data_IF_610787759690
#
_entry.id   IF_610787759690
#
_cell.length_a   1.000
_cell.length_b   1.000
_cell.length_c   1.000
_cell.angle_alpha   90.00
_cell.angle_beta   90.00
_cell.angle_gamma   90.00
#
_symmetry.space_group_name_H-M   'P 1'
#
loop_
_entity.id
_entity.type
_entity.pdbx_description
1 polymer ?
#
# COMPACT_ATOMS: atom_id res chain seq x y z
N UNK A 1 4.26 17.43 -3.97
CA UNK A 1 3.02 17.75 -3.08
C UNK A 1 2.72 16.14 -2.21
N UNK A 2 2.29 16.31 -1.21
CA UNK A 2 1.72 15.08 0.01
C UNK A 2 0.24 15.11 -0.59
N UNK A 3 0.13 13.86 0.06
CA UNK A 3 -1.53 12.80 -0.37
C UNK A 3 -1.79 13.22 0.84
N UNK A 4 -3.23 13.46 1.51
CA UNK A 4 -3.83 13.33 2.72
C UNK A 4 -5.18 12.40 2.53
N UNK A 5 -5.25 11.75 3.34
CA UNK A 5 -6.50 11.02 3.74
C UNK A 5 -7.66 11.92 4.03
N UNK A 6 -8.79 12.10 3.75
CA UNK A 6 -10.04 12.76 3.80
C UNK A 6 -10.29 13.39 5.07
N UNK A 7 -10.27 12.26 5.93
CA UNK A 7 -10.02 12.55 7.74
C UNK A 7 -8.73 13.26 8.13
N UNK A 8 -7.92 13.24 9.04
CA UNK A 8 -7.18 13.61 9.88
C UNK A 8 -7.08 13.18 10.70
N UNK A 9 -6.66 11.78 11.55
CA UNK A 9 -6.85 11.40 12.40
C UNK A 9 -5.51 11.01 13.20
N UNK A 10 -4.94 11.68 14.42
CA UNK A 10 -3.55 12.01 14.84
C UNK A 10 -3.07 10.86 15.80
N UNK A 11 -3.74 10.20 16.49
CA UNK A 11 -4.04 8.85 17.02
C UNK A 11 -5.08 8.05 17.28
N UNK A 12 -5.32 6.78 17.25
CA UNK A 12 -6.08 5.91 17.90
C UNK A 12 -6.30 5.43 19.41
N UNK A 13 -7.05 5.97 20.39
CA UNK A 13 -7.28 6.14 21.65
C UNK A 13 -7.12 4.78 21.58
N UNK A 14 -8.21 3.79 21.28
CA UNK A 14 -8.74 3.01 21.59
C UNK A 14 -8.85 1.88 20.13
N UNK A 15 -8.56 0.36 20.38
CA UNK A 15 -9.01 -0.50 19.24
C UNK A 15 -10.39 -0.58 18.78
N UNK A 16 -11.02 -0.17 19.24
CA UNK A 16 -12.49 0.22 18.70
C UNK A 16 -12.88 1.10 17.76
N UNK A 17 -12.04 1.70 18.01
CA UNK A 17 -11.93 3.37 17.32
C UNK A 17 -11.13 3.07 15.69
N UNK A 18 -10.43 2.38 15.93
CA UNK A 18 -9.52 1.66 14.74
C UNK A 18 -10.42 0.61 14.03
N UNK A 19 -10.87 -0.16 14.67
CA UNK A 19 -12.01 -1.06 14.26
C UNK A 19 -12.50 -0.39 13.36
N UNK A 20 -13.29 0.32 13.74
CA UNK A 20 -14.73 0.50 13.06
C UNK A 20 -14.14 1.59 11.61
N UNK A 21 -13.34 2.77 11.97
CA UNK A 21 -12.58 3.64 11.16
C UNK A 21 -12.21 2.80 9.84
N UNK A 22 -11.84 1.19 10.27
CA UNK A 22 -10.94 0.48 9.18
C UNK A 22 -12.23 -0.25 8.20
N UNK A 23 -13.18 -0.76 9.16
CA UNK A 23 -14.73 -1.36 9.04
C UNK A 23 -15.65 -0.34 7.79
N UNK A 24 -15.09 1.18 7.95
CA UNK A 24 -15.58 2.20 7.32
C UNK A 24 -15.06 2.31 5.86
N UNK A 25 -13.81 2.12 6.14
CA UNK A 25 -12.76 2.14 4.48
C UNK A 25 -13.01 1.07 4.09
N UNK A 26 -13.41 0.11 4.58
CA UNK A 26 -13.56 -1.64 3.56
C UNK A 26 -14.91 -1.48 3.36
N UNK A 27 -15.70 -0.84 3.79
CA UNK A 27 -17.00 -0.64 3.44
C UNK A 27 -16.95 0.67 2.04
N UNK A 28 -16.23 -0.07 0.63
CA UNK A 28 -16.65 0.58 -0.59
C UNK A 28 -18.33 1.89 -0.89
N UNK A 29 -19.10 1.24 -0.68
CA UNK A 29 -20.67 2.00 0.15
C UNK A 29 -20.46 3.46 0.90
N UNK A 30 -19.77 2.97 1.63
CA UNK A 30 -19.37 4.18 2.87
C UNK A 30 -18.76 5.24 2.04
N UNK A 31 -19.88 6.32 2.54
CA UNK A 31 -19.31 7.77 2.54
C UNK A 31 -18.29 8.50 3.71
N UNK A 32 -18.14 7.89 4.46
CA UNK A 32 -17.40 8.32 5.76
C UNK A 32 -16.62 8.50 4.96
N UNK A 33 -15.76 9.79 5.65
CA UNK A 33 -14.27 10.24 5.56
C UNK A 33 -13.52 9.42 6.55
N UNK A 34 -12.37 8.95 6.20
CA UNK A 34 -11.86 7.49 7.08
C UNK A 34 -10.28 8.07 7.36
N UNK A 35 -9.61 7.94 8.30
CA UNK A 35 -7.98 8.36 7.92
C UNK A 35 -6.83 7.50 7.44
N UNK A 36 -7.49 6.99 6.57
CA UNK A 36 -6.26 5.93 5.74
C UNK A 36 -6.59 6.31 4.56
N UNK A 37 -5.70 5.79 3.84
CA UNK A 37 -5.35 6.17 2.33
C UNK A 37 -4.99 4.46 1.75
N UNK A 38 -5.39 4.08 0.87
CA UNK A 38 -5.76 2.68 0.01
C UNK A 38 -4.10 2.76 -0.75
N UNK A 39 -3.66 1.85 -0.31
CA UNK A 39 -2.21 1.29 -1.79
C UNK A 39 -2.51 0.16 -2.24
N UNK A 40 -1.50 -0.82 -2.62
CA UNK A 40 -1.51 -1.93 -2.96
C UNK A 40 0.12 -1.84 -3.48
N UNK A 41 0.33 -3.50 -3.05
CA UNK A 41 1.49 -4.05 -3.27
C UNK A 41 1.92 -4.70 -4.77
N UNK A 42 0.69 -4.73 -5.38
CA UNK A 42 -0.06 -4.93 -6.91
C UNK A 42 0.21 -4.16 -7.67
N UNK A 43 1.19 -3.69 -8.29
CA UNK A 43 1.29 -2.56 -9.44
C UNK A 43 0.30 -2.83 -10.67
N UNK A 44 -0.13 -4.27 -10.62
CA UNK A 44 -1.29 -4.64 -11.83
C UNK A 44 -2.73 -4.30 -10.86
N UNK A 45 -3.03 -4.59 -10.45
CA UNK A 45 -3.73 -3.95 -9.35
C UNK A 45 -4.28 -2.40 -9.17
N UNK A 46 -3.56 -1.74 -8.59
CA UNK A 46 -3.33 -0.59 -8.16
C UNK A 46 -3.80 0.61 -9.67
N UNK A 47 -3.21 -0.48 -11.10
CA UNK A 47 -3.62 -0.08 -12.27
C UNK A 47 -5.33 -0.07 -12.79
N UNK A 48 -5.72 -1.45 -12.50
CA UNK A 48 -7.38 -1.66 -12.82
C UNK A 48 -7.97 -0.61 -11.75
N UNK A 49 -7.67 -0.77 -10.54
CA UNK A 49 -8.38 0.09 -9.70
C UNK A 49 -8.18 1.62 -10.25
N UNK A 50 -7.41 2.44 -10.71
CA UNK A 50 -7.37 3.44 -11.51
C UNK A 50 -8.34 3.58 -12.64
N UNK A 51 -8.34 2.85 -13.66
CA UNK A 51 -8.84 2.58 -14.60
C UNK A 51 -10.25 2.55 -14.50
N UNK A 52 -10.76 1.37 -13.52
CA UNK A 52 -12.18 1.53 -12.83
C UNK A 52 -12.78 2.51 -12.70
N UNK A 53 -12.16 3.74 -11.66
CA UNK A 53 -12.67 4.73 -11.12
C UNK A 53 -12.22 6.03 -12.48
N UNK A 54 -11.83 5.75 -13.22
CA UNK A 54 -11.88 7.06 -14.54
C UNK A 54 -13.48 6.57 -15.18
N UNK A 55 -12.98 5.33 -15.91
CA UNK A 55 -14.47 4.47 -16.22
C UNK A 55 -15.83 5.21 -15.00
N UNK A 56 -16.01 5.43 -14.09
CA UNK A 56 -16.86 5.73 -12.73
C UNK A 56 -17.26 7.04 -12.82
N UNK A 57 -16.35 7.89 -13.53
CA UNK A 57 -15.79 9.03 -14.09
C UNK A 57 -15.43 9.94 -13.06
N UNK A 58 -14.71 9.63 -12.55
CA UNK A 58 -13.69 10.54 -10.89
C UNK A 58 -12.47 10.89 -11.51
N UNK A 59 -12.50 11.14 -13.09
CA UNK A 59 -11.80 12.20 -13.65
C UNK A 59 -10.55 11.81 -14.10
N UNK A 60 -9.05 12.01 -14.08
CA UNK A 60 -7.81 11.62 -14.37
C UNK A 60 -7.35 11.10 -12.75
N UNK A 61 -6.60 9.65 -13.33
CA UNK A 61 -6.38 9.11 -12.10
C UNK A 61 -4.95 8.44 -12.76
N UNK A 62 -4.26 8.95 -11.92
CA UNK A 62 -2.53 8.41 -12.37
C UNK A 62 -2.04 7.12 -10.91
N UNK A 63 -1.04 6.56 -11.15
CA UNK A 63 -0.41 5.81 -10.30
C UNK A 63 0.98 6.03 -9.81
N UNK A 64 0.81 5.88 -8.54
CA UNK A 64 1.87 6.66 -7.82
C UNK A 64 2.84 4.72 -7.35
N UNK A 65 4.38 5.13 -7.80
CA UNK A 65 5.07 4.37 -6.96
C UNK A 65 6.04 4.98 -5.84
N UNK A 66 5.70 4.05 -4.68
CA UNK A 66 5.76 4.44 -3.13
C UNK A 66 7.20 3.62 -2.51
N UNK A 67 8.09 4.85 -2.01
CA UNK A 67 8.95 4.17 -0.73
C UNK A 67 8.12 3.65 0.16
N UNK A 68 8.13 2.52 0.62
CA UNK A 68 7.50 2.29 2.09
C UNK A 68 8.47 2.06 3.38
N UNK A 69 9.83 2.34 3.00
CA UNK A 69 10.45 2.95 4.00
C UNK A 69 10.60 4.26 4.78
N UNK A 70 9.87 4.94 3.41
CA UNK A 70 9.49 6.61 4.06
C UNK A 70 8.16 7.02 4.53
N UNK A 71 7.26 6.16 4.29
CA UNK A 71 5.74 6.26 4.78
C UNK A 71 5.76 6.03 6.56
N UNK A 72 4.71 6.33 6.93
CA UNK A 72 4.29 6.74 8.42
C UNK A 72 3.71 5.16 8.66
N UNK A 73 2.55 4.83 9.56
CA UNK A 73 2.42 3.97 10.00
C UNK A 73 1.70 3.60 8.71
N UNK A 74 1.42 1.72 8.24
CA UNK A 74 1.06 1.14 7.16
C UNK A 74 0.16 -0.21 7.80
N UNK A 75 -0.87 -0.56 7.49
CA UNK A 75 -1.59 -1.94 7.99
C UNK A 75 -1.94 -2.48 6.54
N UNK A 76 -0.92 -4.28 6.72
CA UNK A 76 -1.93 -4.89 5.97
C UNK A 76 -3.38 -5.36 6.06
N UNK A 77 -4.19 -4.93 4.85
CA UNK A 77 -5.63 -5.45 4.87
C UNK A 77 -5.76 -6.64 5.58
N UNK A 78 -5.38 -7.50 4.72
CA UNK A 78 -5.25 -9.00 4.85
C UNK A 78 -5.32 -9.71 6.32
N UNK A 79 -3.95 -8.73 6.77
CA UNK A 79 -3.78 -9.41 8.09
C UNK A 79 -5.00 -8.32 9.18
N UNK A 80 -5.23 -7.49 9.06
CA UNK A 80 -6.45 -6.79 10.17
C UNK A 80 -7.41 -7.93 9.96
N UNK A 81 -7.77 -8.54 8.94
CA UNK A 81 -9.26 -9.42 8.51
C UNK A 81 -9.02 -10.43 9.09
N UNK A 82 -7.83 -10.87 9.37
CA UNK A 82 -7.36 -12.08 9.96
C UNK A 82 -7.05 -12.11 11.55
N UNK A 83 -6.69 -10.81 11.72
CA UNK A 83 -6.39 -10.51 13.05
C UNK A 83 -7.79 -11.36 14.15
N UNK A 84 -7.23 -12.19 15.25
CA UNK A 84 -8.41 -12.75 15.67
C UNK A 84 -8.92 -11.62 17.06
N UNK A 85 -8.17 -10.70 16.90
CA UNK A 85 -8.59 -9.94 18.18
C UNK A 85 -9.42 -8.83 17.92
N UNK A 86 -8.81 -8.40 16.55
CA UNK A 86 -9.77 -7.11 16.07
C UNK A 86 -10.74 -7.82 15.48
N UNK A 87 -11.22 -8.48 14.60
CA UNK A 87 -12.45 -8.93 14.03
C UNK A 87 -12.56 -8.11 13.37
N UNK A 88 -11.95 -7.43 12.58
CA UNK A 88 -12.42 -6.52 11.28
C UNK A 88 -13.93 -7.07 10.46
N UNK A 89 -14.54 -6.78 10.00
CA UNK A 89 -15.60 -7.16 8.54
C UNK A 89 -15.31 -6.30 7.64
N UNK A 90 -15.70 -6.98 7.04
CA UNK A 90 -15.76 -6.60 5.49
C UNK A 90 -16.36 -7.68 4.41
N UNK A 91 -17.17 -6.98 3.65
CA UNK A 91 -18.02 -7.93 2.72
C UNK A 91 -17.29 -7.82 0.80
N UNK A 92 -16.16 -7.28 1.08
CA UNK A 92 -15.50 -7.07 -0.23
C UNK A 92 -14.90 -8.83 -0.52
N UNK A 93 -14.33 -9.00 -1.41
CA UNK A 93 -13.85 -10.47 -1.91
C UNK A 93 -12.25 -10.41 -1.28
N UNK A 94 -11.86 -11.61 -0.75
CA UNK A 94 -10.70 -11.41 -0.72
C UNK A 94 -9.77 -11.20 -1.77
N UNK A 95 -9.57 -11.72 -2.79
CA UNK A 95 -8.96 -11.02 -4.11
C UNK A 95 -8.87 -9.43 -4.23
N UNK A 96 -9.70 -8.61 -3.66
CA UNK A 96 -10.23 -7.42 -4.19
C UNK A 96 -8.89 -6.32 -2.59
N UNK A 97 -9.17 -7.07 -1.55
CA UNK A 97 -8.03 -6.72 -1.04
C UNK A 97 -6.60 -7.41 -0.06
N UNK A 98 -6.27 -8.49 -0.36
CA UNK A 98 -5.56 -9.31 -0.17
C UNK A 98 -4.22 -8.32 -0.55
N UNK A 99 -3.73 -7.52 -1.26
CA UNK A 99 -2.99 -6.78 -1.42
C UNK A 99 -2.85 -5.41 -1.04
N UNK A 100 -3.86 -4.90 -0.48
CA UNK A 100 -4.07 -3.84 -0.03
C UNK A 100 -3.34 -3.49 1.29
N UNK A 101 -3.16 -2.17 1.54
CA UNK A 101 -2.28 -1.74 2.53
C UNK A 101 -3.23 -0.41 2.73
N UNK A 102 -3.13 0.27 4.47
CA UNK A 102 -3.81 1.46 4.47
C UNK A 102 -2.35 2.05 5.22
N UNK A 103 -2.29 3.33 4.70
CA UNK A 103 -1.18 4.25 4.80
C UNK A 103 -2.51 5.21 5.87
N UNK A 104 -1.60 5.18 7.27
CA UNK A 104 -2.64 6.06 7.57
C UNK A 104 -2.21 8.03 8.02
N UNK A 105 -3.36 9.14 7.79
CA UNK A 105 -2.87 9.65 7.69
C UNK A 105 -2.62 10.81 6.18
N UNK A 106 -1.17 10.43 5.55
CA UNK A 106 -0.70 10.97 5.05
C UNK A 106 0.82 9.99 4.27
N UNK A 107 0.30 10.32 2.67
CA UNK A 107 1.99 10.03 2.16
C UNK A 107 2.40 11.19 1.61
N UNK A 108 3.64 10.88 2.36
CA UNK A 108 4.88 12.54 2.39
C UNK A 108 5.42 12.04 0.72
N UNK A 109 5.70 13.60 0.03
CA UNK A 109 5.99 13.92 -0.78
C UNK A 109 7.31 12.85 -1.27
N UNK A 110 7.99 12.90 0.16
CA UNK A 110 9.39 12.23 0.13
C UNK A 110 9.29 10.73 -0.30
N UNK A 111 8.34 10.33 0.17
CA UNK A 111 7.72 8.87 -0.54
C UNK A 111 7.29 8.76 -1.92
N UNK A 112 6.81 9.47 -2.78
CA UNK A 112 6.62 9.71 -3.83
C UNK A 112 7.97 8.97 -5.06
N UNK A 113 8.26 8.54 -5.26
CA UNK A 113 9.40 7.74 -6.20
C UNK A 113 8.72 8.39 -8.07
N UNK A 114 7.86 7.75 -8.30
CA UNK A 114 7.46 8.42 -9.29
C UNK A 114 6.02 8.73 -9.45
N UNK A 115 5.34 9.11 -10.81
CA UNK A 115 4.15 8.99 -11.29
C UNK A 115 4.19 8.70 -12.85
N UNK A 116 3.10 7.49 -13.09
CA UNK A 116 3.11 7.15 -14.10
C UNK A 116 0.94 6.88 -14.61
N UNK A 117 0.98 7.73 -15.69
CA UNK A 117 -0.42 7.86 -16.17
C UNK A 117 -1.09 6.42 -16.46
N UNK A 118 -2.10 5.46 -16.20
CA UNK A 118 -2.63 3.82 -16.68
C UNK A 118 -2.45 3.59 -18.46
N UNK A 119 -2.70 5.01 -19.20
CA UNK A 119 -2.31 4.55 -20.11
C UNK A 119 -0.99 4.66 -20.59
N UNK A 120 -0.01 4.86 -20.26
CA UNK A 120 1.76 4.76 -20.15
C UNK A 120 2.23 3.20 -19.75
N UNK A 121 0.67 2.54 -19.21
CA UNK A 121 1.37 1.43 -19.05
C UNK A 121 0.64 -0.19 -20.45
N UNK A 122 2.18 -0.04 -20.67
CA UNK A 122 2.01 -1.17 -22.11
C UNK A 122 2.77 -0.25 -23.19
N UNK A 123 3.08 0.76 -23.03
CA UNK A 123 3.89 1.59 -24.00
C UNK A 123 4.84 1.42 -24.34
N UNK A 124 5.73 0.65 -22.85
CA UNK A 124 7.58 0.68 -23.01
C UNK A 124 8.11 2.07 -22.82
N UNK A 125 7.16 3.11 -22.26
CA UNK A 125 7.85 4.03 -21.77
C UNK A 125 8.17 4.49 -20.46
N UNK A 126 8.19 3.72 -19.35
CA UNK A 126 9.01 4.06 -17.87
C UNK A 126 9.91 3.84 -18.61
N UNK A 127 11.01 4.68 -18.81
CA UNK A 127 12.10 4.66 -18.45
C UNK A 127 12.84 4.39 -16.98
N UNK A 128 13.24 3.54 -16.59
CA UNK A 128 13.86 2.88 -15.03
C UNK A 128 15.53 3.75 -15.41
N UNK A 129 15.66 4.60 -15.15
CA UNK A 129 16.96 5.47 -15.27
C UNK A 129 17.43 4.56 -14.04
N UNK A 130 18.04 3.29 -14.51
CA UNK A 130 19.05 2.70 -13.85
C UNK A 130 20.33 3.63 -14.14
N UNK A 131 20.87 4.27 -13.21
CA UNK A 131 21.91 4.95 -13.42
C UNK A 131 23.20 3.48 -13.64
N UNK A 132 23.35 3.30 -14.52
CA UNK A 132 24.09 1.70 -15.31
C UNK A 132 25.90 3.04 -15.20
N UNK A 133 26.27 2.80 -13.66
CA UNK A 133 27.74 2.56 -13.31
C UNK A 133 27.64 1.42 -14.26
N UNK A 134 29.14 1.30 -14.86
CA UNK A 134 29.30 0.06 -15.05
C UNK A 134 30.10 -0.57 -14.19
N UNK A 135 30.19 -1.97 -14.39
CA UNK A 135 30.90 -2.99 -13.34
C UNK A 135 30.94 -4.06 -13.97
N UNK A 136 31.43 -4.96 -14.80
CA UNK A 136 31.78 -5.96 -15.09
C UNK A 136 31.92 -7.13 -13.82
N UNK A 137 31.62 -8.05 -13.77
CA UNK A 137 31.81 -8.85 -13.17
C UNK A 137 31.30 -10.49 -13.68
N UNK A 138 32.49 -11.24 -13.89
CA UNK A 138 31.98 -12.48 -14.34
C UNK A 138 31.62 -13.65 -12.98
N UNK A 139 30.57 -14.70 -13.83
CA UNK A 139 30.50 -15.74 -13.32
C UNK A 139 31.14 -16.66 -12.46
N UNK A 140 30.36 -16.96 -11.03
CA UNK A 140 30.77 -18.40 -10.39
C UNK A 140 30.10 -18.84 -9.69
N UNK A 141 28.57 -19.82 -10.28
CA UNK A 141 27.70 -20.55 -9.56
C UNK A 141 28.66 -20.90 -8.28
N UNK A 142 28.39 -21.03 -6.90
CA UNK A 142 27.86 -22.03 -6.09
C UNK A 142 26.89 -22.01 -4.98
N UNK A 143 26.88 -22.96 -3.97
CA UNK A 143 25.26 -23.41 -2.64
C UNK A 143 25.85 -22.86 -1.93
N UNK A 144 25.12 -22.29 -1.33
CA UNK A 144 24.23 -23.00 0.43
C UNK A 144 23.15 -22.19 0.96
N UNK A 145 22.33 -23.55 1.67
CA UNK A 145 20.97 -23.31 1.95
C UNK A 145 21.52 -22.70 3.76
N UNK A 146 20.54 -21.96 4.03
CA UNK A 146 20.41 -21.14 5.45
C UNK A 146 20.41 -19.93 5.37
N UNK A 147 19.31 -19.27 5.85
CA UNK A 147 18.75 -18.48 7.25
C UNK A 147 17.58 -17.49 7.21
N UNK A 148 16.58 -18.40 7.22
CA UNK A 148 15.25 -17.88 7.14
C UNK A 148 14.79 -17.80 8.71
N UNK A 149 15.65 -16.48 9.72
CA UNK A 149 15.46 -17.12 11.26
C UNK A 149 16.27 -15.28 11.61
N UNK A 150 15.60 -14.35 11.31
CA UNK A 150 15.81 -13.00 11.32
C UNK A 150 14.03 -12.65 11.07
N UNK A 151 13.44 -12.37 12.09
CA UNK A 151 12.66 -11.46 12.61
C UNK A 151 10.90 -11.74 12.90
N UNK A 152 11.53 -12.76 14.49
CA UNK A 152 10.87 -12.59 15.36
C UNK A 152 11.92 -12.07 16.61
N UNK A 153 11.44 -10.79 16.64
CA UNK A 153 12.27 -10.54 18.26
C UNK A 153 11.83 -9.17 18.10
N UNK A 154 10.59 -8.38 18.37
CA UNK A 154 10.86 -7.07 19.37
C UNK A 154 8.94 -6.42 19.59
N UNK A 155 8.61 -7.31 20.31
CA UNK A 155 7.91 -7.10 21.44
C UNK A 155 7.85 -7.93 22.77
N UNK A 156 8.93 -7.20 23.62
CA UNK A 156 9.03 -7.17 25.34
C UNK A 156 8.84 -5.78 25.68
N UNK A 157 7.53 -5.71 26.48
CA UNK A 157 6.94 -4.99 27.34
C UNK A 157 8.15 -4.84 28.37
N UNK A 158 8.65 -4.25 29.16
CA UNK A 158 7.81 -3.83 30.08
C UNK A 158 7.15 -2.29 30.05
#
# INVERSE_FOLDING_TARGET
MSLRARQNQTDFRYLHEFKRDAEDHLDWTSRHETPFISTFASRQHAVNWALDRRESGCGTAVVLKLDTQRLGPIFCVRHLVKHPRLQLYTELPEHTYRDEYLVLNEIPSTSILCEIDPRDIGRGQVQETYDSDGGDYSDSSDSDDSDMNYWYGHLKRP
#
